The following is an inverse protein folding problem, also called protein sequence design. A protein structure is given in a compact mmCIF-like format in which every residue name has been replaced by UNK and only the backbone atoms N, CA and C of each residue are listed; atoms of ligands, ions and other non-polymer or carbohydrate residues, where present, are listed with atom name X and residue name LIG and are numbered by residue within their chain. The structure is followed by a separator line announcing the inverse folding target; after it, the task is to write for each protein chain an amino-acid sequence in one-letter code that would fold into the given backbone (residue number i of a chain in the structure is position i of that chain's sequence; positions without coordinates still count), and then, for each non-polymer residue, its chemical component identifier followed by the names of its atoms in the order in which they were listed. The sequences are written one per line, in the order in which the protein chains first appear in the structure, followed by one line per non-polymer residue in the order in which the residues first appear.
data_IF_738469449454
#
_entry.id   IF_738469449454
#
_cell.length_a   1.000
_cell.length_b   1.000
_cell.length_c   1.000
_cell.angle_alpha   90.00
_cell.angle_beta   90.00
_cell.angle_gamma   90.00
#
_symmetry.space_group_name_H-M   'P 1'
#
loop_
_entity.id
_entity.type
_entity.pdbx_description
1 polymer ?
#
# COMPACT_ATOMS: atom_id res chain seq x y z
N UNK A 1 4.84 -7.48 4.74
CA UNK A 1 2.92 -7.46 4.18
C UNK A 1 2.67 -6.39 3.57
N UNK A 2 1.97 -6.79 2.77
CA UNK A 2 1.69 -6.03 0.97
C UNK A 2 0.35 -6.96 0.70
N UNK A 3 -0.51 -6.20 0.08
CA UNK A 3 -2.00 -5.83 -0.25
C UNK A 3 -1.75 -5.01 -1.54
N UNK A 4 -0.58 -3.66 -1.47
CA UNK A 4 -1.04 -2.97 -3.28
C UNK A 4 0.63 -2.99 -3.48
N UNK A 5 0.47 -2.91 -4.93
CA UNK A 5 1.82 -2.56 -5.56
C UNK A 5 2.64 -1.47 -5.59
N UNK A 6 1.99 -0.67 -4.61
CA UNK A 6 2.22 0.78 -4.36
C UNK A 6 3.17 0.29 -2.99
N UNK A 7 2.67 -0.53 -1.87
CA UNK A 7 3.27 -0.97 -0.93
C UNK A 7 4.46 -1.87 -1.08
N UNK A 8 4.30 -2.57 -1.80
CA UNK A 8 5.29 -3.67 -2.56
C UNK A 8 6.29 -2.73 -3.17
N UNK A 9 6.07 -2.01 -3.82
CA UNK A 9 7.73 -1.08 -4.39
C UNK A 9 8.06 -0.37 -3.49
N UNK A 10 7.48 0.28 -2.25
CA UNK A 10 8.32 1.32 -1.28
C UNK A 10 9.07 0.23 -0.76
N UNK A 11 8.30 -0.86 -0.31
CA UNK A 11 9.26 -2.26 0.57
C UNK A 11 10.77 -2.24 -0.30
N UNK A 12 10.30 -2.41 -1.56
CA UNK A 12 11.36 -3.09 -2.33
C UNK A 12 12.55 -2.35 -2.88
N UNK A 13 12.63 -0.73 -2.88
CA UNK A 13 13.20 -0.01 -2.38
C UNK A 13 13.84 0.76 -1.08
N UNK A 14 12.92 0.24 -0.04
CA UNK A 14 13.84 0.90 0.69
C UNK A 14 14.95 -0.89 1.74
N UNK A 15 14.83 -2.19 1.01
CA UNK A 15 15.19 -3.22 1.87
C UNK A 15 16.68 -3.20 0.69
N UNK A 16 17.76 -3.74 1.21
CA UNK A 16 18.68 -4.04 0.72
C UNK A 16 18.68 -5.50 -0.51
N UNK A 17 18.96 -5.36 -1.23
CA UNK A 17 18.68 -6.00 -2.40
C UNK A 17 18.72 -7.54 -2.22
N UNK A 18 19.43 -8.09 -1.53
CA UNK A 18 20.69 -9.42 -0.90
C UNK A 18 19.41 -9.27 0.19
N UNK A 19 17.92 -8.93 0.57
CA UNK A 19 17.13 -9.22 1.43
C UNK A 19 15.66 -9.87 0.49
N UNK A 20 15.93 -9.71 -0.43
CA UNK A 20 14.82 -9.75 -1.32
C UNK A 20 14.37 -11.47 -1.48
N UNK A 21 15.44 -12.04 -1.70
CA UNK A 21 15.50 -13.50 -1.52
C UNK A 21 14.81 -14.42 -0.49
N UNK A 22 15.33 -13.78 1.08
CA UNK A 22 15.32 -14.48 2.50
C UNK A 22 14.13 -13.60 2.51
N UNK A 23 13.05 -12.74 2.27
CA UNK A 23 11.61 -11.70 2.88
C UNK A 23 10.58 -12.90 2.03
N UNK A 24 9.69 -13.71 3.16
CA UNK A 24 8.62 -13.92 3.67
C UNK A 24 7.63 -12.77 2.87
N UNK A 25 7.64 -12.76 2.20
CA UNK A 25 5.73 -12.03 1.67
C UNK A 25 4.37 -12.77 2.10
N UNK A 26 3.78 -11.80 3.40
CA UNK A 26 2.04 -12.43 3.18
C UNK A 26 1.49 -11.06 2.30
N UNK A 27 0.78 -11.72 1.37
CA UNK A 27 -0.11 -10.78 0.85
C UNK A 27 -1.35 -11.38 0.42
N UNK A 28 -2.53 -10.33 -0.17
CA UNK A 28 -3.78 -10.76 0.00
C UNK A 28 -3.69 -11.07 -1.81
N UNK A 29 -5.33 -11.66 -1.92
CA UNK A 29 -5.94 -11.57 -3.76
C UNK A 29 -5.92 -10.49 -4.01
N UNK A 30 -5.64 -9.06 -3.55
CA UNK A 30 -5.60 -7.51 -3.88
C UNK A 30 -4.59 -7.52 -4.58
N UNK A 31 -3.23 -8.19 -4.44
CA UNK A 31 -2.46 -8.27 -5.23
C UNK A 31 -2.24 -9.02 -6.52
N UNK A 32 -2.11 -8.04 -7.50
CA UNK A 32 -2.52 -8.90 -8.82
C UNK A 32 -1.69 -10.10 -8.84
N UNK A 33 -2.32 -11.39 -9.68
CA UNK A 33 -1.65 -12.95 -9.80
C UNK A 33 -0.17 -12.71 -10.14
N UNK A 34 -0.05 -11.96 -11.60
CA UNK A 34 1.12 -11.79 -12.09
C UNK A 34 2.52 -11.60 -11.32
N UNK A 35 2.16 -10.36 -9.84
CA UNK A 35 3.12 -9.92 -9.27
C UNK A 35 3.13 -11.09 -8.41
N UNK A 36 2.49 -11.59 -7.81
CA UNK A 36 2.44 -13.02 -6.53
C UNK A 36 3.27 -14.08 -6.80
N UNK A 37 3.33 -14.60 -8.11
CA UNK A 37 3.82 -15.72 -8.66
C UNK A 37 5.11 -15.73 -8.72
N UNK A 38 5.78 -14.52 -8.82
CA UNK A 38 6.79 -13.46 -9.23
C UNK A 38 7.80 -13.23 -7.40
N UNK A 39 7.02 -13.94 -6.66
CA UNK A 39 7.52 -13.33 -5.16
C UNK A 39 8.57 -14.48 -5.21
N UNK A 40 9.42 -14.72 -3.97
CA UNK A 40 10.46 -15.63 -3.97
C UNK A 40 9.27 -16.49 -2.99
N UNK A 41 8.96 -16.27 -2.01
CA UNK A 41 8.28 -16.87 -0.51
C UNK A 41 7.15 -16.29 -0.36
N UNK A 42 6.02 -16.90 -0.59
CA UNK A 42 4.56 -15.96 -0.21
C UNK A 42 3.54 -16.83 0.28
N UNK A 43 2.90 -16.37 1.11
CA UNK A 43 1.56 -16.60 1.31
C UNK A 43 0.44 -15.90 0.77
N UNK A 44 -0.36 -16.51 0.15
CA UNK A 44 -1.71 -15.13 -0.33
C UNK A 44 -2.81 -15.21 0.29
N UNK A 45 -3.08 -15.05 1.34
CA UNK A 45 -4.58 -14.77 2.42
C UNK A 45 -5.67 -14.42 1.21
N UNK A 46 -7.23 -15.40 0.90
CA UNK A 46 -8.14 -15.08 0.57
C UNK A 46 -9.00 -14.24 1.08
N UNK A 47 -9.31 -13.15 1.16
CA UNK A 47 -9.82 -11.97 2.06
C UNK A 47 -11.39 -12.34 2.22
N UNK A 48 -12.03 -12.92 3.44
CA UNK A 48 -13.40 -12.83 3.10
C UNK A 48 -13.94 -11.35 2.39
N UNK A 49 -15.01 -11.74 1.69
CA UNK A 49 -15.98 -10.46 1.64
C UNK A 49 -16.75 -9.50 2.65
N UNK A 50 -17.39 -11.13 3.45
CA UNK A 50 -18.54 -10.35 4.45
C UNK A 50 -17.63 -9.52 5.76
N UNK A 51 -18.18 -8.94 6.04
CA UNK A 51 -18.38 -7.77 7.31
C UNK A 51 -17.80 -8.61 8.22
N UNK A 52 -18.66 -9.65 8.69
CA UNK A 52 -18.64 -10.47 9.70
C UNK A 52 -17.78 -11.75 9.43
N UNK A 53 -17.47 -12.14 8.50
CA UNK A 53 -16.16 -13.01 8.11
C UNK A 53 -15.26 -12.58 8.14
N UNK A 54 -15.04 -10.99 7.77
CA UNK A 54 -13.51 -9.90 8.05
C UNK A 54 -13.05 -10.26 8.83
N UNK A 55 -14.24 -10.08 10.55
CA UNK A 55 -13.97 -10.21 12.16
C UNK A 55 -13.61 -11.22 12.33
N UNK A 56 -13.90 -12.47 11.77
CA UNK A 56 -13.66 -13.82 12.19
C UNK A 56 -12.35 -14.25 11.90
N UNK A 57 -12.13 -13.60 10.55
CA UNK A 57 -10.90 -13.95 10.11
C UNK A 57 -10.02 -13.47 10.43
N UNK A 58 -9.60 -12.11 11.17
CA UNK A 58 -8.73 -11.62 12.11
C UNK A 58 -8.40 -12.57 13.64
N UNK A 59 -9.73 -12.87 14.18
CA UNK A 59 -9.69 -13.46 15.64
C UNK A 59 -8.60 -14.61 14.53
N UNK A 60 -9.01 -15.50 14.19
CA UNK A 60 -8.61 -16.68 13.79
C UNK A 60 -7.26 -16.43 13.29
N UNK A 61 -7.07 -15.96 12.53
CA UNK A 61 -5.54 -15.27 12.21
C UNK A 61 -4.40 -14.94 13.32
N UNK A 62 -5.08 -14.37 14.30
CA UNK A 62 -4.47 -13.79 15.48
C UNK A 62 -3.68 -14.55 16.29
N UNK A 63 -5.06 -15.77 15.89
CA UNK A 63 -4.45 -17.03 17.43
C UNK A 63 -3.64 -17.96 16.54
N UNK A 64 -3.85 -18.22 15.37
CA UNK A 64 -3.42 -19.24 14.77
C UNK A 64 -2.00 -19.15 13.82
N UNK A 65 -1.74 -17.42 13.66
CA UNK A 65 -0.15 -17.15 12.77
C UNK A 65 0.88 -17.50 13.44
N UNK A 66 1.16 -17.52 14.65
CA UNK A 66 1.92 -18.09 15.44
C UNK A 66 2.37 -19.53 15.56
N UNK A 67 1.40 -20.09 15.03
CA UNK A 67 1.67 -21.48 15.04
C UNK A 67 2.04 -21.68 13.58
N UNK A 68 1.21 -21.42 12.64
CA UNK A 68 1.32 -21.79 11.50
C UNK A 68 2.84 -21.03 10.84
N UNK A 69 3.17 -19.67 11.12
CA UNK A 69 4.26 -19.03 10.91
C UNK A 69 5.67 -18.81 12.08
N UNK A 70 5.88 -20.03 12.78
CA UNK A 70 6.91 -19.72 13.69
C UNK A 70 8.22 -18.79 13.75
N UNK A 71 8.61 -18.56 12.46
CA UNK A 71 9.62 -17.80 11.81
C UNK A 71 9.10 -16.24 12.08
N UNK A 72 8.13 -15.65 12.27
CA UNK A 72 7.54 -14.31 12.03
C UNK A 72 8.32 -13.62 14.01
N UNK A 73 8.38 -14.71 14.67
CA UNK A 73 9.36 -14.12 15.89
C UNK A 73 10.32 -13.52 15.93
N UNK A 74 11.06 -14.16 14.57
CA UNK A 74 12.52 -13.66 14.57
C UNK A 74 12.89 -12.85 13.27
N UNK A 75 11.57 -12.05 12.95
CA UNK A 75 11.74 -11.55 11.81
C UNK A 75 11.35 -10.53 11.83
N UNK A 76 12.10 -9.37 11.30
CA UNK A 76 11.74 -7.74 11.28
C UNK A 76 9.96 -7.09 10.52
N UNK A 77 9.44 -7.38 10.87
CA UNK A 77 8.05 -7.18 9.87
C UNK A 77 8.06 -5.61 9.23
N UNK A 78 7.78 -5.99 7.99
CA UNK A 78 7.40 -4.63 7.08
C UNK A 78 5.65 -4.30 6.87
N UNK A 79 4.83 -3.29 6.47
CA UNK A 79 4.30 -3.72 5.89
C UNK A 79 2.83 -2.13 6.58
N UNK A 80 1.73 -2.15 6.02
CA UNK A 80 0.74 -1.65 6.34
C UNK A 80 -0.13 -2.42 8.11
N UNK A 81 -0.26 -1.79 8.71
CA UNK A 81 -1.53 -1.77 10.14
C UNK A 81 -2.44 -1.88 9.63
N UNK A 82 -3.08 -1.33 8.81
CA UNK A 82 -4.34 -1.54 7.81
C UNK A 82 -5.12 -3.06 7.28
N UNK A 83 -4.12 -3.37 7.02
CA UNK A 83 -4.32 -4.48 6.31
C UNK A 83 -5.20 -5.69 7.07
N UNK A 84 -6.37 -6.12 6.96
CA UNK A 84 -7.13 -7.80 7.38
C UNK A 84 -6.29 -8.70 8.11
N UNK A 85 -5.40 -9.04 7.74
CA UNK A 85 -3.90 -9.78 8.16
C UNK A 85 -3.02 -9.07 9.09
N UNK A 86 -2.86 -7.78 9.32
CA UNK A 86 -1.94 -7.03 9.80
C UNK A 86 -1.66 -7.73 11.42
N UNK A 87 -3.12 -7.60 12.31
CA UNK A 87 -2.85 -7.93 13.33
C UNK A 87 -3.09 -9.34 13.69
N UNK A 88 -3.10 -10.05 13.21
CA UNK A 88 -2.62 -11.18 13.28
C UNK A 88 -1.19 -12.02 13.12
N UNK A 89 -0.37 -11.23 12.04
CA UNK A 89 0.96 -12.06 11.54
C UNK A 89 1.94 -10.68 12.29
N UNK A 90 2.10 -9.13 12.53
CA UNK A 90 2.42 -8.50 13.46
C UNK A 90 2.06 -9.00 15.17
N UNK A 91 1.26 -9.59 15.28
CA UNK A 91 0.59 -9.37 16.72
C UNK A 91 0.87 -8.34 17.79
N UNK A 92 2.05 -9.16 18.02
CA UNK A 92 2.66 -7.77 19.51
C UNK A 92 4.20 -8.07 19.31
N UNK A 93 4.74 -7.72 17.68
CA UNK A 93 6.22 -7.75 17.25
C UNK A 93 6.31 -6.32 16.73
N UNK A 94 7.55 -6.53 16.50
CA UNK A 94 7.72 -4.54 16.03
C UNK A 94 7.33 -4.74 14.24
N UNK A 95 6.78 -3.45 14.23
CA UNK A 95 6.43 -3.38 12.92
C UNK A 95 6.99 -2.17 12.44
N UNK A 96 7.53 -2.05 11.16
CA UNK A 96 8.12 -1.10 10.22
C UNK A 96 6.88 -0.70 9.52
N UNK A 97 6.33 0.39 9.45
CA UNK A 97 4.93 0.51 8.75
C UNK A 97 5.66 1.29 7.43
N UNK A 98 4.84 0.91 5.91
CA UNK A 98 5.44 0.76 5.06
C UNK A 98 4.40 2.02 4.79
N UNK A 99 4.44 2.78 4.03
CA UNK A 99 3.30 4.07 3.12
C UNK A 99 2.60 2.85 2.26
N UNK A 100 1.12 2.93 2.72
CA UNK A 100 0.42 2.45 1.71
C UNK A 100 -0.88 3.44 0.95
N UNK A 101 -0.55 4.63 0.78
CA UNK A 101 -1.08 5.65 -0.03
C UNK A 101 -1.62 6.78 1.07
N UNK A 102 -2.21 7.60 0.87
CA UNK A 102 -2.52 8.86 1.58
C UNK A 102 -3.36 8.50 2.81
N UNK A 103 -3.92 7.44 3.19
CA UNK A 103 -4.37 6.75 4.18
C UNK A 103 -3.51 6.55 5.38
N UNK A 104 -1.97 6.43 5.32
CA UNK A 104 -1.24 6.58 6.37
C UNK A 104 -1.04 8.19 7.12
N UNK A 105 -1.95 9.20 6.35
CA UNK A 105 -1.64 10.88 6.54
C UNK A 105 -2.88 11.02 7.59
N UNK A 106 -3.49 9.96 7.22
CA UNK A 106 -4.84 10.19 8.22
C UNK A 106 -5.40 8.60 9.00
N UNK A 107 -4.67 9.50 10.44
CA UNK A 107 -5.36 8.92 11.64
C UNK A 107 -6.61 7.90 12.12
N UNK A 108 -6.90 7.02 12.26
CA UNK A 108 -8.64 6.55 12.32
C UNK A 108 -7.91 5.55 13.71
N UNK A 109 -8.45 6.63 14.73
CA UNK A 109 -8.82 5.82 16.45
C UNK A 109 -10.09 4.71 16.11
N UNK A 110 -9.96 4.02 17.34
CA UNK A 110 -10.95 3.12 17.78
C UNK A 110 -11.50 3.83 18.88
N UNK A 111 -12.74 3.54 18.55
CA UNK A 111 -13.79 4.35 20.17
C UNK A 111 -13.22 3.51 21.21
N UNK A 112 -13.26 4.15 22.37
CA UNK A 112 -12.59 3.76 23.92
C UNK A 112 -13.17 2.67 24.19
N UNK A 113 -14.41 2.38 24.25
CA UNK A 113 -15.35 1.70 24.10
C UNK A 113 -15.24 0.00 23.75
N UNK A 114 -14.89 -0.30 22.51
CA UNK A 114 -14.18 -1.02 22.02
C UNK A 114 -12.49 -1.52 22.12
N UNK A 115 -12.20 -0.73 22.47
CA UNK A 115 -10.46 -1.08 23.15
C UNK A 115 -10.10 -2.55 23.56
N UNK A 116 -10.65 -2.36 24.61
CA UNK A 116 -10.58 -3.72 25.31
C UNK A 116 -10.89 -4.98 25.04
N UNK A 117 -12.32 -5.14 25.00
CA UNK A 117 -12.62 -6.26 23.55
C UNK A 117 -12.01 -6.74 22.08
N UNK A 118 -11.29 -5.65 21.83
CA UNK A 118 -10.98 -5.96 20.42
C UNK A 118 -9.24 -6.30 20.28
N UNK A 119 -8.64 -5.78 21.87
CA UNK A 119 -7.63 -5.76 22.14
C UNK A 119 -7.00 -7.30 22.67
N UNK A 120 -8.53 -8.33 23.78
CA UNK A 120 -8.47 -9.49 24.14
C UNK A 120 -8.93 -10.31 22.24
N UNK A 121 -9.50 -10.05 21.34
CA UNK A 121 -9.97 -10.69 20.30
C UNK A 121 -9.30 -10.70 19.31
N UNK A 122 -8.50 -9.57 19.02
CA UNK A 122 -7.55 -9.60 17.67
C UNK A 122 -6.54 -8.28 18.11
N UNK A 123 -5.77 -8.21 19.08
CA UNK A 123 -4.83 -7.99 19.41
C UNK A 123 -4.33 -6.49 19.59
N UNK A 124 -3.29 -5.59 19.58
CA UNK A 124 -3.06 -4.50 19.90
C UNK A 124 -3.21 -3.57 18.78
N UNK A 125 -2.15 -4.01 17.59
CA UNK A 125 -3.08 -2.96 16.40
C UNK A 125 -4.43 -3.20 15.74
N UNK A 126 -5.48 -3.80 16.65
CA UNK A 126 -6.79 -3.88 15.43
C UNK A 126 -7.67 -3.28 16.49
N UNK A 127 -6.73 -2.51 18.19
CA UNK A 127 -7.22 -2.50 19.19
C UNK A 127 -7.22 -0.40 19.04
N UNK A 128 -6.05 -0.77 18.89
CA UNK A 128 -4.96 0.71 18.31
C UNK A 128 -5.99 1.77 17.69
N UNK A 129 -6.49 1.25 16.59
CA UNK A 129 -6.66 1.73 15.36
C UNK A 129 -5.18 1.78 13.96
N UNK A 130 -5.14 2.39 12.67
CA UNK A 130 -4.48 2.31 11.58
C UNK A 130 -3.65 3.78 11.80
N UNK A 131 -2.74 3.69 10.78
CA UNK A 131 -1.91 4.84 10.66
C UNK A 131 -0.83 4.83 11.73
N UNK A 132 -0.11 3.91 12.23
CA UNK A 132 0.91 3.95 13.09
C UNK A 132 0.85 4.33 14.20
N UNK A 133 -0.47 4.52 15.01
CA UNK A 133 -0.82 4.83 16.31
C UNK A 133 -0.77 3.57 17.30
N UNK A 134 -0.93 2.27 16.96
CA UNK A 134 -0.18 1.48 17.51
C UNK A 134 1.31 1.54 18.75
N UNK A 135 1.44 1.00 19.84
CA UNK A 135 2.95 1.01 19.95
C UNK A 135 3.82 -0.39 19.38
N UNK A 136 3.12 -1.19 18.99
CA UNK A 136 4.16 -2.43 18.24
C UNK A 136 4.26 -1.55 16.87
N UNK A 137 3.71 -0.36 16.25
CA UNK A 137 4.48 0.11 14.96
C UNK A 137 5.75 1.11 15.83
N UNK A 138 6.93 0.54 15.21
CA UNK A 138 8.24 1.01 15.93
C UNK A 138 9.05 1.76 15.09
N UNK A 139 8.69 2.21 13.85
CA UNK A 139 8.92 2.75 12.44
C UNK A 139 8.04 3.09 11.60
N UNK A 140 7.84 4.27 11.15
CA UNK A 140 6.70 4.39 9.93
C UNK A 140 7.90 5.19 9.00
N UNK A 141 7.59 4.43 7.83
CA UNK A 141 8.49 4.93 6.53
C UNK A 141 7.46 5.77 5.27
N UNK A 142 7.44 7.39 5.35
CA UNK A 142 6.66 7.57 4.23
C UNK A 142 7.41 9.01 2.88
N UNK A 143 6.47 8.78 2.74
CA UNK A 143 7.42 9.38 1.19
C UNK A 143 6.88 11.05 1.42
N UNK A 144 6.18 11.63 2.30
CA UNK A 144 6.06 13.01 2.48
C UNK A 144 5.14 13.85 1.32
N UNK A 145 3.79 12.71 1.11
CA UNK A 145 3.05 13.43 0.24
C UNK A 145 2.08 14.30 0.89
N UNK A 146 1.84 14.24 2.13
CA UNK A 146 1.28 15.13 2.69
C UNK A 146 1.88 15.60 4.39
N UNK A 147 1.08 16.15 5.24
CA UNK A 147 1.76 16.89 6.53
C UNK A 147 1.90 15.84 7.29
N UNK A 148 2.65 15.35 8.24
CA UNK A 148 2.29 14.11 9.15
C UNK A 148 2.15 14.62 10.12
N UNK A 149 1.15 13.55 10.83
CA UNK A 149 0.35 13.39 11.90
C UNK A 149 0.84 13.93 13.23
N UNK A 150 0.95 14.62 14.45
CA UNK A 150 1.71 14.84 15.10
C UNK A 150 1.75 13.78 15.57
N UNK A 151 0.88 12.78 16.26
CA UNK A 151 0.36 11.24 16.89
C UNK A 151 1.81 10.36 16.75
N UNK A 152 2.01 10.64 14.80
CA UNK A 152 2.66 9.50 14.77
C UNK A 152 4.28 10.00 14.25
N UNK A 153 4.29 11.88 14.63
CA UNK A 153 5.74 12.57 14.28
C UNK A 153 7.00 11.76 15.02
N UNK A 154 6.64 11.22 15.81
CA UNK A 154 8.21 10.72 16.59
C UNK A 154 8.86 9.86 15.86
N UNK A 155 7.99 8.74 15.63
CA UNK A 155 8.49 7.30 14.35
C UNK A 155 8.56 7.88 13.30
N UNK A 156 8.23 8.66 12.62
CA UNK A 156 8.24 8.70 11.43
C UNK A 156 9.38 9.22 10.82
N UNK A 157 9.70 8.49 9.09
CA UNK A 157 11.08 8.61 9.01
C UNK A 157 10.42 8.73 7.22
N UNK A 158 10.91 10.57 6.77
CA UNK A 158 10.28 11.05 5.61
C UNK A 158 11.41 10.52 4.27
N UNK A 159 11.80 9.55 3.54
CA UNK A 159 12.18 9.21 2.47
C UNK A 159 12.01 9.83 0.73
N UNK A 160 12.79 9.92 -0.10
CA UNK A 160 12.63 10.56 -1.33
C UNK A 160 12.60 8.98 -1.71
N UNK A 161 11.29 8.68 -2.84
CA UNK A 161 11.64 7.70 -3.48
C UNK A 161 12.63 8.01 -4.71
N UNK A 162 13.03 8.69 -5.25
CA UNK A 162 13.76 8.96 -6.43
C UNK A 162 15.39 8.91 -5.83
N UNK A 163 15.80 9.48 -4.41
CA UNK A 163 16.80 8.97 -4.09
C UNK A 163 17.04 7.54 -4.00
N UNK A 164 15.95 6.85 -3.05
CA UNK A 164 16.44 5.46 -3.38
C UNK A 164 16.53 4.67 -4.73
N UNK A 165 15.57 4.83 -5.28
CA UNK A 165 15.34 4.54 -6.59
C UNK A 165 17.05 4.29 -7.12
N UNK A 166 17.51 5.76 -6.97
CA UNK A 166 18.89 6.01 -8.06
C UNK A 166 19.98 5.70 -7.43
N UNK A 167 19.79 4.79 -5.82
CA UNK A 167 20.65 4.67 -5.24
C UNK A 167 20.68 2.78 -5.57
N UNK A 168 20.37 2.58 -5.70
CA UNK A 168 20.12 0.53 -6.44
C UNK A 168 20.83 0.48 -7.21
N UNK A 169 21.13 -0.77 -7.25
CA UNK A 169 21.75 -1.21 -8.60
C UNK A 169 21.29 -1.36 -9.80
N UNK A 170 21.53 -1.22 -11.16
CA UNK A 170 20.78 -1.47 -12.53
C UNK A 170 20.06 -2.95 -12.45
N UNK A 171 20.91 -3.80 -12.19
CA UNK A 171 20.47 -5.35 -12.06
C UNK A 171 19.07 -5.51 -10.48
N UNK A 172 19.15 -4.41 -9.79
CA UNK A 172 18.08 -4.89 -9.19
C UNK A 172 16.50 -3.88 -9.59
N UNK A 173 16.82 -2.73 -9.98
CA UNK A 173 16.53 -2.06 -10.89
C UNK A 173 15.65 -2.91 -11.98
N UNK A 174 16.44 -3.25 -12.73
CA UNK A 174 16.19 -4.44 -13.79
C UNK A 174 14.82 -5.49 -13.08
N UNK A 175 15.63 -5.71 -12.01
CA UNK A 175 14.28 -7.08 -11.35
C UNK A 175 13.29 -6.50 -10.71
N UNK A 176 13.45 -5.57 -10.05
CA UNK A 176 11.79 -4.51 -9.72
C UNK A 176 10.89 -4.66 -10.87
N UNK A 177 11.53 -3.66 -12.33
CA UNK A 177 10.44 -3.61 -13.23
C UNK A 177 9.80 -5.27 -13.48
N UNK A 178 10.50 -5.77 -13.91
CA UNK A 178 10.19 -7.48 -14.10
C UNK A 178 9.01 -7.61 -13.32
N UNK A 179 9.40 -7.15 -12.25
CA UNK A 179 8.25 -7.78 -10.96
C UNK A 179 6.64 -7.68 -11.12
N UNK A 180 7.03 -6.22 -11.81
CA UNK A 180 6.10 -5.64 -11.75
C UNK A 180 5.34 -5.53 -13.31
N UNK A 181 6.08 -6.37 -14.58
CA UNK A 181 6.05 -6.19 -16.12
C UNK A 181 5.83 -5.21 -16.43
N UNK A 182 7.02 -4.01 -16.09
CA UNK A 182 7.00 -3.03 -16.67
C UNK A 182 8.37 -2.86 -17.54
N UNK A 183 8.15 -2.72 -19.14
CA UNK A 183 9.53 -3.33 -19.90
C UNK A 183 10.25 -1.88 -19.95
N UNK A 184 11.28 -1.70 -19.96
CA UNK A 184 12.21 -0.46 -19.68
C UNK A 184 12.07 0.64 -21.06
N UNK A 185 11.58 -0.01 -22.62
CA UNK A 185 10.90 0.38 -23.49
C UNK A 185 9.63 1.52 -23.35
N UNK A 186 9.07 0.81 -22.14
CA UNK A 186 7.53 1.06 -22.13
C UNK A 186 7.82 2.99 -21.12
N UNK A 187 8.97 2.79 -20.05
CA UNK A 187 9.13 4.03 -19.30
C UNK A 187 9.85 4.50 -20.30
N UNK A 188 10.60 4.89 -21.22
CA UNK A 188 11.44 5.51 -21.95
C UNK A 188 10.15 6.01 -22.63
N UNK A 189 9.44 5.48 -23.45
CA UNK A 189 8.23 6.18 -24.08
C UNK A 189 7.43 7.00 -23.01
N UNK A 190 6.89 6.82 -21.62
CA UNK A 190 6.64 7.40 -20.54
C UNK A 190 7.06 8.88 -20.68
N UNK A 191 8.41 8.27 -20.47
CA UNK A 191 9.40 9.63 -20.54
C UNK A 191 9.56 11.02 -21.41
N UNK A 192 8.89 10.78 -22.71
CA UNK A 192 8.62 11.18 -23.40
C UNK A 192 7.29 12.66 -23.46
N UNK A 193 6.62 12.49 -22.47
CA UNK A 193 5.07 12.96 -21.99
C UNK A 193 5.76 13.92 -21.16
N UNK A 194 5.12 15.00 -21.07
CA UNK A 194 5.46 16.37 -20.19
C UNK A 194 4.14 15.94 -18.89
N UNK A 195 3.39 16.02 -18.94
CA UNK A 195 2.30 15.62 -18.44
C UNK A 195 1.69 14.44 -18.25
N UNK A 196 1.35 13.77 -16.59
CA UNK A 196 0.34 12.65 -16.25
C UNK A 196 -0.91 12.92 -15.79
N UNK A 197 -2.09 12.27 -16.12
CA UNK A 197 -3.24 12.84 -15.63
C UNK A 197 -3.37 11.06 -15.30
N UNK A 198 -3.88 11.05 -13.99
CA UNK A 198 -3.95 9.53 -12.94
C UNK A 198 -5.77 9.70 -12.82
N UNK A 199 -6.62 9.23 -13.29
CA UNK A 199 -7.81 9.53 -13.14
C UNK A 199 -8.55 8.67 -12.36
N UNK A 200 -9.74 9.28 -11.19
CA UNK A 200 -10.61 8.48 -10.30
C UNK A 200 -11.90 8.37 -10.73
N UNK A 201 -12.22 7.39 -10.23
CA UNK A 201 -13.67 6.64 -10.49
C UNK A 201 -14.83 7.69 -9.42
N UNK A 202 -14.57 8.96 -9.64
CA UNK A 202 -15.28 9.88 -8.89
C UNK A 202 -17.00 9.63 -8.94
N UNK A 203 -17.12 9.14 -10.39
CA UNK A 203 -18.88 9.26 -10.19
C UNK A 203 -19.40 7.70 -10.02
N UNK A 204 -18.22 6.87 -10.76
CA UNK A 204 -18.93 5.73 -9.96
C UNK A 204 -19.17 5.29 -8.33
N UNK A 205 -17.91 6.02 -7.82
CA UNK A 205 -17.81 6.20 -6.14
C UNK A 205 -19.04 7.41 -5.87
N UNK A 206 -20.49 7.58 -6.47
CA UNK A 206 -20.84 8.19 -5.83
C UNK A 206 -20.56 9.57 -5.10
N UNK A 207 -19.50 10.20 -5.53
CA UNK A 207 -18.70 11.46 -4.94
C UNK A 207 -19.29 12.67 -5.58
N UNK A 208 -19.15 12.74 -7.17
CA UNK A 208 -19.44 13.89 -7.65
C UNK A 208 -20.65 13.14 -8.77
N UNK A 209 -21.24 14.61 -9.54
CA UNK A 209 -21.98 14.18 -10.74
C UNK A 209 -21.69 14.16 -12.00
N UNK A 210 -21.56 13.42 -12.81
CA UNK A 210 -20.87 13.58 -14.47
C UNK A 210 -20.48 14.90 -14.84
N UNK A 211 -21.43 15.84 -14.93
CA UNK A 211 -21.24 17.04 -15.25
C UNK A 211 -19.77 17.79 -14.85
N UNK A 212 -19.75 17.99 -12.83
CA UNK A 212 -19.05 18.20 -11.82
C UNK A 212 -17.30 17.27 -13.01
N UNK A 213 -17.53 16.08 -12.76
CA UNK A 213 -16.24 15.57 -13.16
C UNK A 213 -15.52 15.80 -14.19
N UNK A 214 -16.79 16.14 -15.61
CA UNK A 214 -15.66 16.39 -16.73
C UNK A 214 -15.44 17.71 -16.86
N UNK A 215 -16.32 18.85 -15.74
CA UNK A 215 -15.63 20.27 -15.90
C UNK A 215 -14.26 20.27 -15.11
N UNK A 216 -14.02 19.33 -14.05
CA UNK A 216 -13.12 19.07 -13.24
C UNK A 216 -12.18 18.73 -14.34
N UNK A 217 -12.35 17.41 -15.54
CA UNK A 217 -11.22 17.73 -15.95
C UNK A 217 -10.41 18.53 -17.14
N UNK A 218 -11.72 19.10 -18.07
CA UNK A 218 -11.65 20.51 -18.59
C UNK A 218 -10.51 21.58 -17.92
N UNK A 219 -11.08 21.40 -16.47
CA UNK A 219 -10.08 22.76 -15.82
C UNK A 219 -8.93 22.05 -15.62
N UNK A 220 -8.41 20.75 -15.75
CA UNK A 220 -7.04 20.07 -15.34
C UNK A 220 -6.30 20.57 -16.50
N UNK A 221 -6.92 20.11 -17.03
CA UNK A 221 -6.60 19.65 -18.61
C UNK A 221 -6.38 21.33 -19.31
N UNK A 222 -7.07 22.25 -19.03
CA UNK A 222 -6.77 23.57 -19.99
C UNK A 222 -5.43 23.95 -19.89
N UNK A 223 -4.36 23.69 -19.09
CA UNK A 223 -2.74 24.50 -19.16
C UNK A 223 -1.91 23.10 -19.79
N UNK A 224 -2.36 22.37 -19.91
CA UNK A 224 -1.32 20.63 -20.64
C UNK A 224 -1.20 20.79 -22.17
N UNK A 225 -0.31 20.45 -22.48
CA UNK A 225 -0.29 20.22 -23.56
C UNK A 225 -0.48 18.90 -24.58
N UNK A 226 -1.62 19.01 -24.90
CA UNK A 226 -2.50 17.83 -25.10
C UNK A 226 -1.71 16.91 -25.83
N UNK A 227 -0.67 17.16 -26.98
CA UNK A 227 0.34 16.23 -27.24
C UNK A 227 1.05 15.78 -26.51
N UNK A 228 1.58 15.94 -25.66
CA UNK A 228 2.58 15.66 -24.69
C UNK A 228 1.88 15.35 -23.00
N UNK A 229 0.44 14.87 -23.23
CA UNK A 229 -0.35 14.42 -21.67
C UNK A 229 -0.56 13.24 -22.33
N UNK A 230 -0.09 12.13 -20.70
CA UNK A 230 -0.69 10.96 -20.97
C UNK A 230 -2.00 10.29 -19.99
N UNK A 231 -2.70 10.34 -20.03
CA UNK A 231 -4.04 9.88 -19.25
C UNK A 231 -4.03 8.50 -19.11
N UNK A 232 -3.62 7.98 -17.69
CA UNK A 232 -3.58 6.56 -17.13
C UNK A 232 -5.11 6.49 -16.17
N UNK A 233 -6.24 5.95 -17.42
CA UNK A 233 -7.63 5.79 -16.77
C UNK A 233 -7.76 5.16 -15.73
N UNK A 234 -8.34 5.22 -14.47
CA UNK A 234 -8.88 4.43 -13.79
C UNK A 234 -9.61 3.19 -13.52
N UNK A 235 -9.00 1.81 -13.59
CA UNK A 235 -9.71 0.72 -14.45
C UNK A 235 -10.87 0.37 -13.64
N UNK A 236 -12.17 1.08 -12.99
CA UNK A 236 -13.28 1.44 -12.43
C UNK A 236 -14.25 2.78 -13.19
N UNK A 237 -13.16 3.37 -13.67
CA UNK A 237 -13.47 4.71 -14.43
C UNK A 237 -14.28 4.57 -15.73
N UNK A 238 -15.17 5.00 -16.40
CA UNK A 238 -15.79 4.77 -17.53
C UNK A 238 -16.52 5.88 -18.21
N UNK A 239 -15.82 7.29 -17.78
CA UNK A 239 -15.43 8.24 -18.56
C UNK A 239 -14.89 7.76 -20.37
N UNK A 240 -14.94 8.72 -21.23
CA UNK A 240 -14.65 8.82 -22.23
C UNK A 240 -13.77 9.64 -22.43
N UNK A 241 -12.26 9.62 -22.11
CA UNK A 241 -11.25 10.25 -22.53
C UNK A 241 -10.86 10.96 -24.10
N UNK A 242 -10.90 10.38 -24.96
CA UNK A 242 -10.65 10.56 -26.17
C UNK A 242 -11.76 12.38 -26.93
N UNK A 243 -12.70 12.46 -25.96
CA UNK A 243 -13.35 14.07 -26.19
C UNK A 243 -12.37 15.27 -25.67
N UNK A 244 -11.56 14.72 -24.93
CA UNK A 244 -10.37 16.12 -24.18
C UNK A 244 -9.44 16.65 -25.21
#
# INVERSE_FOLDING_TARGET
MVETVYTLFLYLILVKEEDFNQTFFFCSDALPELVRCKLPHHHCFKLPKRRWHRWLFRIWLYYTAPLRFPFIKQSHIYGSDNYLFSSGIARSYDLILVEDGLSNYSLIQVNSLLYKPRRILMGQIAAEGCGGVSPTVKKIMLTGLLPVPALIQDKTEIFSVINKWNRLSSSYRTRILSLFDCLAEELEEISSYQDILFTQPMVEDGLITLEDELNLYRTLLAGCNQSKLLIKVHPRDTLDYSKF
#
